data_IF_721222305392
#
_entry.id   IF_721222305392
#
_cell.length_a   1.000
_cell.length_b   1.000
_cell.length_c   1.000
_cell.angle_alpha   90.00
_cell.angle_beta   90.00
_cell.angle_gamma   90.00
#
_symmetry.space_group_name_H-M   'P 1'
#
loop_
_entity.id
_entity.type
_entity.pdbx_description
1 polymer ?
#
# COMPACT_ATOMS: atom_id res chain seq x y z
N UNK A 1 18.36 12.54 -17.63
CA UNK A 1 18.49 11.70 -18.27
C UNK A 1 16.93 12.00 -19.42
N UNK A 2 17.04 12.45 -20.84
CA UNK A 2 15.69 12.29 -21.75
C UNK A 2 15.02 11.06 -21.19
N UNK A 3 13.93 11.06 -21.24
CA UNK A 3 13.15 10.11 -20.96
C UNK A 3 12.71 9.12 -22.65
N UNK A 4 13.22 8.49 -23.34
CA UNK A 4 13.14 7.57 -24.59
C UNK A 4 12.30 7.08 -25.01
N UNK A 5 11.23 6.97 -24.00
CA UNK A 5 10.22 6.41 -24.33
C UNK A 5 8.93 8.28 -25.44
N UNK A 6 8.14 7.12 -25.54
CA UNK A 6 6.73 8.31 -26.71
C UNK A 6 6.00 8.88 -25.57
N UNK A 7 6.18 8.50 -23.72
CA UNK A 7 4.93 9.25 -23.08
C UNK A 7 5.77 9.89 -22.18
N UNK A 8 7.19 10.00 -22.69
CA UNK A 8 7.90 10.81 -21.98
C UNK A 8 8.37 12.34 -22.87
N UNK A 9 7.88 12.31 -24.33
CA UNK A 9 8.68 13.56 -25.07
C UNK A 9 7.86 14.51 -24.79
N UNK A 10 6.69 14.82 -23.69
CA UNK A 10 6.11 15.90 -23.45
C UNK A 10 6.88 16.43 -22.39
N UNK A 11 7.86 16.01 -21.52
CA UNK A 11 8.28 15.58 -19.81
C UNK A 11 9.58 17.42 -20.20
N UNK A 12 9.35 17.64 -19.38
CA UNK A 12 10.14 19.11 -18.78
C UNK A 12 10.85 18.89 -17.50
N UNK A 13 11.65 19.76 -17.24
CA UNK A 13 12.38 19.67 -16.08
C UNK A 13 11.41 19.26 -14.20
N UNK A 14 10.28 20.01 -14.09
CA UNK A 14 9.49 19.54 -13.45
C UNK A 14 8.45 18.79 -14.33
N UNK A 15 7.71 17.93 -13.54
CA UNK A 15 7.16 16.69 -14.26
C UNK A 15 5.92 16.56 -13.07
N UNK A 16 4.57 16.93 -13.06
CA UNK A 16 4.21 16.45 -12.14
C UNK A 16 2.38 15.35 -12.93
N UNK A 17 2.52 14.49 -12.69
CA UNK A 17 1.67 13.12 -12.79
C UNK A 17 0.60 12.78 -11.98
N UNK A 18 -0.60 13.01 -12.32
CA UNK A 18 -1.63 12.33 -11.74
C UNK A 18 -2.02 11.26 -12.42
N UNK A 19 -2.15 9.73 -11.43
CA UNK A 19 -2.45 8.50 -11.90
C UNK A 19 -4.31 8.34 -11.09
N UNK A 20 -4.73 8.02 -12.11
CA UNK A 20 -6.08 7.10 -11.68
C UNK A 20 -6.13 5.46 -12.00
N UNK A 21 -6.65 4.89 -11.16
CA UNK A 21 -6.55 3.40 -10.89
C UNK A 21 -7.31 2.56 -12.55
N UNK A 22 -7.56 1.56 -12.62
CA UNK A 22 -8.41 1.08 -14.06
C UNK A 22 -9.87 0.97 -13.17
N UNK A 23 -10.24 1.28 -12.04
CA UNK A 23 -11.55 1.45 -11.28
C UNK A 23 -12.15 3.01 -11.23
N UNK A 24 -11.13 4.15 -11.22
CA UNK A 24 -11.46 5.54 -10.90
C UNK A 24 -11.38 6.02 -12.29
N UNK A 25 -12.00 7.32 -12.23
CA UNK A 25 -12.50 8.28 -13.67
C UNK A 25 -11.41 9.32 -13.49
N UNK A 26 -11.03 9.96 -14.16
CA UNK A 26 -10.51 11.04 -14.39
C UNK A 26 -11.58 12.32 -15.00
N UNK A 27 -11.89 12.82 -13.88
CA UNK A 27 -13.21 13.88 -14.13
C UNK A 27 -12.52 15.23 -14.39
N UNK A 28 -13.81 16.57 -14.78
CA UNK A 28 -13.26 17.94 -14.69
C UNK A 28 -12.53 18.53 -13.37
N UNK A 29 -12.77 17.84 -12.30
CA UNK A 29 -12.56 18.75 -10.96
C UNK A 29 -10.80 18.29 -10.56
N UNK A 30 -10.78 17.08 -11.02
CA UNK A 30 -9.41 16.60 -11.02
C UNK A 30 -8.28 16.73 -11.75
N UNK A 31 -9.27 17.70 -12.94
CA UNK A 31 -8.02 18.49 -13.80
C UNK A 31 -7.92 19.57 -13.31
N UNK A 32 -8.50 20.42 -12.71
CA UNK A 32 -8.52 21.88 -11.95
C UNK A 32 -7.82 21.44 -10.75
N UNK A 33 -7.64 20.66 -9.81
CA UNK A 33 -6.67 20.21 -8.68
C UNK A 33 -5.55 20.19 -8.94
N UNK A 34 -5.47 19.61 -10.08
CA UNK A 34 -3.83 19.27 -10.55
C UNK A 34 -3.46 20.10 -10.93
N UNK A 35 -4.08 21.10 -11.96
CA UNK A 35 -3.39 22.50 -12.17
C UNK A 35 -2.95 23.82 -11.09
N UNK A 36 -4.04 23.54 -10.22
CA UNK A 36 -3.63 24.22 -8.96
C UNK A 36 -2.63 23.80 -7.98
N UNK A 37 -2.15 22.35 -8.26
CA UNK A 37 -1.32 21.86 -7.39
C UNK A 37 0.04 22.34 -8.04
N UNK A 38 0.09 22.41 -10.06
CA UNK A 38 1.04 23.09 -10.77
C UNK A 38 1.36 24.67 -10.35
N UNK A 39 0.36 25.08 -10.29
CA UNK A 39 0.29 26.72 -9.75
C UNK A 39 1.18 26.68 -8.59
N UNK A 40 0.62 26.03 -7.30
CA UNK A 40 0.96 26.27 -6.33
C UNK A 40 2.80 25.77 -6.46
N UNK A 41 3.18 24.69 -6.95
CA UNK A 41 4.53 24.21 -6.89
C UNK A 41 5.39 25.51 -7.85
N UNK A 42 4.72 25.83 -8.68
CA UNK A 42 5.23 27.09 -9.32
C UNK A 42 5.89 27.87 -8.18
N UNK A 43 4.55 28.52 -7.58
CA UNK A 43 4.88 29.98 -6.63
C UNK A 43 5.44 29.47 -5.31
N UNK A 44 5.70 28.47 -4.89
CA UNK A 44 5.83 27.87 -3.82
C UNK A 44 7.73 27.90 -3.89
N UNK A 45 8.51 28.64 -3.76
CA UNK A 45 9.69 28.59 -4.29
C UNK A 45 9.99 29.77 -3.76
N UNK A 46 11.46 30.28 -2.44
CA UNK A 46 12.34 31.50 -2.15
C UNK A 46 12.80 32.31 -2.98
N UNK A 47 12.82 32.09 -4.76
CA UNK A 47 13.55 33.36 -5.30
C UNK A 47 12.14 33.39 -6.83
N UNK A 48 11.84 34.97 -6.74
CA UNK A 48 10.57 34.62 -7.64
C UNK A 48 10.74 34.07 -8.94
N UNK A 49 10.17 33.46 -9.48
CA UNK A 49 10.45 32.64 -11.01
C UNK A 49 11.19 32.11 -11.04
N UNK A 50 11.84 31.24 -10.08
CA UNK A 50 12.57 29.87 -9.92
C UNK A 50 12.68 28.90 -10.80
N UNK A 51 10.75 28.47 -10.70
CA UNK A 51 10.49 27.62 -11.83
C UNK A 51 9.80 28.41 -12.69
N UNK A 52 10.94 28.47 -13.89
CA UNK A 52 9.28 28.72 -14.88
C UNK A 52 8.62 28.01 -15.38
N UNK A 53 7.29 28.52 -15.74
CA UNK A 53 6.17 27.75 -16.42
C UNK A 53 6.35 26.92 -17.59
N UNK A 54 7.42 27.49 -18.10
CA UNK A 54 7.49 26.48 -19.75
C UNK A 54 8.75 25.25 -19.28
N UNK A 55 9.36 25.05 -17.86
CA UNK A 55 10.09 23.98 -17.47
C UNK A 55 8.85 23.17 -16.37
N UNK A 56 7.64 23.65 -16.65
CA UNK A 56 6.38 22.55 -16.15
C UNK A 56 5.58 21.63 -17.13
N UNK A 57 5.48 20.14 -16.91
CA UNK A 57 4.59 19.64 -17.00
C UNK A 57 3.23 18.98 -16.48
N UNK A 58 2.15 18.47 -17.32
CA UNK A 58 1.31 17.84 -16.32
C UNK A 58 0.74 16.52 -16.96
N UNK A 59 0.75 15.75 -16.92
CA UNK A 59 0.25 14.64 -16.98
C UNK A 59 -0.70 13.35 -16.33
N UNK A 60 -1.83 13.49 -17.13
CA UNK A 60 -3.31 12.73 -16.36
C UNK A 60 -2.85 11.34 -16.76
N UNK A 61 -2.59 10.36 -16.52
CA UNK A 61 -3.14 8.95 -16.62
C UNK A 61 -3.78 8.39 -16.03
N UNK A 62 -4.71 7.57 -16.82
CA UNK A 62 -6.08 7.23 -16.49
C UNK A 62 -6.35 5.74 -17.55
N UNK A 63 -7.26 4.73 -17.01
CA UNK A 63 -7.12 3.93 -17.68
C UNK A 63 -8.41 4.26 -18.62
N UNK A 64 -9.31 4.70 -18.81
CA UNK A 64 -10.41 5.40 -19.60
C UNK A 64 -10.31 6.45 -20.40
N UNK A 65 -10.38 6.53 -21.33
CA UNK A 65 -10.99 8.20 -22.55
C UNK A 65 -11.72 8.97 -21.61
N UNK A 66 -11.35 10.03 -21.02
CA UNK A 66 -12.09 10.50 -19.99
C UNK A 66 -12.80 11.92 -21.01
N UNK A 67 -14.12 11.20 -21.91
CA UNK A 67 -14.80 12.15 -22.67
C UNK A 67 -15.46 13.17 -21.97
N UNK A 68 -16.05 13.49 -20.93
CA UNK A 68 -16.31 14.27 -20.35
C UNK A 68 -15.27 15.49 -20.02
N UNK A 69 -14.02 15.42 -19.56
CA UNK A 69 -13.13 16.13 -19.60
C UNK A 69 -12.30 16.63 -20.47
N UNK A 70 -12.22 15.67 -21.87
CA UNK A 70 -11.69 16.14 -22.85
C UNK A 70 -12.97 17.14 -23.94
N UNK A 71 -14.21 16.68 -23.91
CA UNK A 71 -14.82 17.67 -23.90
C UNK A 71 -15.36 19.10 -23.73
N UNK A 72 -15.28 19.13 -22.12
CA UNK A 72 -15.08 20.08 -21.58
C UNK A 72 -13.49 21.21 -21.73
N UNK A 73 -12.11 20.50 -21.73
CA UNK A 73 -11.31 21.18 -22.14
C UNK A 73 -11.67 22.01 -23.44
N UNK A 74 -12.17 21.46 -24.77
CA UNK A 74 -12.57 22.05 -26.43
C UNK A 74 -13.72 23.33 -25.88
N UNK A 75 -14.65 22.22 -25.18
CA UNK A 75 -15.67 23.82 -25.33
C UNK A 75 -15.56 24.59 -24.66
N UNK A 76 -15.37 24.77 -22.72
CA UNK A 76 -14.95 25.91 -22.33
C UNK A 76 -13.70 26.40 -22.18
N UNK A 77 -12.66 25.74 -22.10
CA UNK A 77 -11.28 26.06 -22.25
C UNK A 77 -10.61 26.29 -23.60
N UNK A 78 -11.34 26.10 -24.93
CA UNK A 78 -10.90 26.47 -25.96
C UNK A 78 -9.56 25.85 -26.58
N UNK A 79 -9.30 24.50 -25.97
CA UNK A 79 -7.94 24.05 -26.17
C UNK A 79 -8.39 23.03 -27.18
N UNK A 80 -7.34 23.15 -28.07
CA UNK A 80 -6.98 21.94 -28.86
C UNK A 80 -6.53 20.52 -28.35
N UNK A 81 -7.07 19.50 -28.60
CA UNK A 81 -6.64 18.04 -28.61
C UNK A 81 -6.19 17.78 -29.62
N UNK A 82 -4.85 16.86 -29.70
CA UNK A 82 -4.04 15.82 -30.74
C UNK A 82 -3.75 14.86 -30.09
N UNK A 83 -3.93 13.94 -30.77
CA UNK A 83 -3.37 12.41 -30.91
C UNK A 83 -2.34 12.74 -31.41
N UNK A 84 -1.03 12.28 -30.20
CA UNK A 84 0.13 12.44 -30.61
C UNK A 84 0.95 10.67 -30.88
N UNK A 85 0.02 9.58 -30.38
CA UNK A 85 0.55 8.17 -30.49
C UNK A 85 -1.09 7.88 -30.29
N UNK A 86 -0.95 5.89 -30.21
CA UNK A 86 -1.72 5.28 -29.72
C UNK A 86 -2.35 5.54 -27.55
N UNK A 87 -3.15 5.76 -27.56
CA UNK A 87 -3.59 6.37 -26.27
C UNK A 87 -2.61 7.34 -25.44
N UNK A 88 -2.02 8.38 -26.49
CA UNK A 88 -1.15 9.86 -25.91
C UNK A 88 -1.87 10.38 -26.59
N UNK A 89 -2.65 11.61 -25.63
CA UNK A 89 -3.19 12.95 -26.20
C UNK A 89 -2.41 14.31 -25.63
N UNK A 90 -1.92 15.46 -26.69
CA UNK A 90 -1.79 16.56 -25.76
C UNK A 90 -2.90 17.70 -26.19
N UNK A 91 -2.58 18.40 -24.69
CA UNK A 91 -3.78 19.43 -25.40
C UNK A 91 -2.92 21.01 -25.50
N UNK A 92 -2.96 21.21 -26.16
CA UNK A 92 -2.95 22.67 -26.72
C UNK A 92 -3.28 23.76 -26.35
N UNK A 93 -2.85 24.95 -26.69
CA UNK A 93 -3.50 26.17 -25.92
C UNK A 93 -3.27 26.59 -24.35
N UNK A 94 -2.71 25.39 -23.79
CA UNK A 94 -2.04 26.40 -22.49
C UNK A 94 -1.11 27.04 -22.22
N UNK A 95 0.03 27.43 -20.95
CA UNK A 95 1.05 27.88 -20.95
C UNK A 95 2.03 26.81 -20.49
N UNK A 96 1.28 25.80 -19.79
CA UNK A 96 1.82 24.24 -19.61
C UNK A 96 1.87 23.33 -20.01
N UNK A 97 2.54 22.40 -20.34
CA UNK A 97 2.47 21.27 -21.27
C UNK A 97 1.75 20.24 -20.93
N UNK A 98 0.66 19.83 -21.51
CA UNK A 98 -0.39 18.91 -20.80
C UNK A 98 -0.24 17.57 -22.35
N UNK A 99 -0.36 16.57 -21.37
CA UNK A 99 -1.09 15.34 -21.73
C UNK A 99 -1.66 14.25 -21.20
N UNK A 100 -2.70 13.77 -21.90
CA UNK A 100 -3.77 12.62 -21.11
C UNK A 100 -3.60 11.63 -21.71
N UNK A 101 -2.57 10.64 -20.87
CA UNK A 101 -2.25 8.95 -21.47
C UNK A 101 -3.46 8.17 -21.13
N UNK A 102 -4.24 7.42 -21.98
CA UNK A 102 -5.37 6.75 -21.74
C UNK A 102 -4.26 5.27 -21.85
N UNK A 103 -4.18 4.37 -21.02
CA UNK A 103 -3.23 3.40 -20.77
C UNK A 103 -3.95 2.27 -21.68
N UNK A 104 -5.48 2.07 -21.74
CA UNK A 104 -6.11 0.89 -22.45
C UNK A 104 -5.97 1.00 -23.64
N UNK A 105 -5.17 2.14 -24.06
CA UNK A 105 -5.14 2.47 -25.51
C UNK A 105 -3.59 2.24 -26.08
N UNK A 106 -2.73 2.51 -25.10
CA UNK A 106 -1.27 2.16 -25.41
C UNK A 106 -0.83 0.75 -25.71
N UNK A 107 0.21 1.18 -26.96
CA UNK A 107 0.84 -0.05 -27.41
C UNK A 107 1.95 -0.64 -25.83
N UNK A 108 1.58 -2.44 -26.06
CA UNK A 108 2.47 -3.10 -24.76
C UNK A 108 3.73 -3.00 -25.83
N UNK A 109 4.10 -2.76 -26.75
CA UNK A 109 5.55 -3.31 -27.34
C UNK A 109 6.39 -1.80 -27.04
N UNK A 110 5.61 -0.29 -27.12
CA UNK A 110 6.40 1.06 -26.62
C UNK A 110 6.12 1.09 -24.84
N UNK A 111 5.02 0.52 -24.28
CA UNK A 111 4.30 0.78 -23.09
C UNK A 111 4.19 -0.43 -22.24
N UNK A 112 4.80 -1.12 -22.69
CA UNK A 112 4.56 -2.77 -21.19
C UNK A 112 4.22 -2.49 -19.81
N UNK A 113 4.73 -1.68 -19.25
CA UNK A 113 4.36 -1.84 -17.70
C UNK A 113 3.23 -0.89 -17.62
N UNK A 114 3.33 0.18 -17.98
CA UNK A 114 1.96 1.11 -18.23
C UNK A 114 0.94 0.83 -18.87
N UNK A 115 0.57 0.01 -19.62
CA UNK A 115 -0.56 -0.77 -20.34
C UNK A 115 -0.58 -1.58 -19.67
N UNK A 116 -0.35 -2.45 -18.90
CA UNK A 116 -0.13 -3.44 -17.87
C UNK A 116 -0.96 -3.19 -16.19
N UNK A 117 -0.37 -1.91 -16.20
CA UNK A 117 -0.92 -1.32 -14.64
C UNK A 117 -2.81 -1.74 -14.96
N UNK A 118 -3.46 -2.43 -15.19
CA UNK A 118 -5.08 -2.37 -15.28
C UNK A 118 -5.43 -4.27 -14.80
N UNK A 119 -6.51 -4.28 -13.66
CA UNK A 119 -7.22 -5.05 -13.33
C UNK A 119 -8.09 -6.01 -14.13
N UNK A 120 -7.93 -5.76 -15.63
CA UNK A 120 -7.99 -6.79 -16.71
C UNK A 120 -7.27 -7.28 -17.72
N UNK A 121 -6.19 -8.17 -17.55
CA UNK A 121 -5.03 -8.09 -18.55
C UNK A 121 -5.64 -9.67 -19.13
N UNK A 122 -6.04 -8.93 -20.54
CA UNK A 122 -6.50 -10.23 -21.44
C UNK A 122 -5.74 -10.93 -22.13
N UNK A 123 -4.44 -10.60 -22.21
CA UNK A 123 -3.26 -11.27 -23.34
C UNK A 123 -2.73 -12.07 -22.41
N UNK A 124 -2.66 -13.36 -22.55
CA UNK A 124 -1.33 -14.02 -21.70
C UNK A 124 0.23 -13.88 -22.64
N UNK A 125 -0.23 -13.57 -23.61
CA UNK A 125 1.06 -13.01 -24.16
C UNK A 125 1.71 -11.46 -23.67
N UNK A 126 1.03 -11.00 -23.39
CA UNK A 126 1.54 -9.33 -22.58
C UNK A 126 1.38 -10.01 -20.93
N UNK A 127 1.27 -10.48 -20.77
CA UNK A 127 1.40 -11.24 -19.03
C UNK A 127 2.75 -12.41 -19.05
N UNK A 128 3.48 -12.90 -20.45
CA UNK A 128 4.51 -13.48 -20.87
C UNK A 128 5.41 -12.52 -20.84
N UNK A 129 5.48 -11.61 -21.61
CA UNK A 129 6.69 -10.79 -21.78
C UNK A 129 7.17 -9.78 -20.60
N UNK A 130 5.66 -9.15 -20.12
CA UNK A 130 6.30 -8.67 -18.63
C UNK A 130 6.63 -9.50 -17.58
N UNK A 131 6.57 -10.84 -17.37
CA UNK A 131 7.20 -11.70 -16.62
C UNK A 131 8.59 -11.82 -16.61
N UNK A 132 8.67 -11.81 -18.37
CA UNK A 132 10.30 -11.78 -19.24
C UNK A 132 11.24 -11.23 -18.74
N UNK A 133 10.40 -9.60 -19.23
CA UNK A 133 10.53 -8.57 -18.88
C UNK A 133 11.36 -8.25 -17.23
N UNK A 134 10.33 -8.67 -16.01
CA UNK A 134 10.96 -8.52 -14.93
C UNK A 134 12.03 -9.03 -15.03
N UNK A 135 12.09 -10.22 -15.05
CA UNK A 135 13.31 -11.36 -14.68
C UNK A 135 14.43 -10.94 -14.64
N UNK A 136 14.65 -9.16 -15.65
CA UNK A 136 16.04 -8.45 -16.09
C UNK A 136 15.63 -7.59 -15.00
N UNK A 137 14.86 -7.12 -14.49
CA UNK A 137 14.72 -5.72 -13.64
C UNK A 137 14.04 -6.29 -11.88
N UNK A 138 14.65 -7.85 -11.81
CA UNK A 138 14.13 -8.49 -10.31
C UNK A 138 14.65 -7.67 -9.42
N UNK A 139 16.37 -6.84 -9.19
CA UNK A 139 16.65 -6.33 -8.20
C UNK A 139 16.30 -5.23 -8.11
N UNK A 140 15.23 -4.33 -8.91
CA UNK A 140 14.90 -2.97 -8.62
C UNK A 140 14.04 -2.73 -7.88
N UNK A 141 13.81 -2.33 -7.16
CA UNK A 141 12.78 -2.27 -5.73
C UNK A 141 10.94 -1.23 -6.58
N UNK A 142 11.49 -0.70 -7.66
CA UNK A 142 10.26 -0.26 -8.11
C UNK A 142 9.40 -1.01 -8.96
N UNK A 143 10.53 -2.06 -9.89
CA UNK A 143 9.56 -3.14 -10.64
C UNK A 143 8.96 -4.19 -9.96
N UNK A 144 9.35 -4.31 -8.61
CA UNK A 144 9.13 -5.16 -8.00
C UNK A 144 8.19 -4.81 -7.46
N UNK A 145 7.67 -3.82 -6.98
CA UNK A 145 6.22 -3.00 -6.54
C UNK A 145 5.42 -3.21 -7.28
N UNK A 146 5.58 -2.46 -8.57
CA UNK A 146 4.90 -2.72 -9.75
C UNK A 146 4.32 -3.68 -10.37
N UNK A 147 5.49 -5.12 -9.98
CA UNK A 147 4.96 -6.38 -10.75
C UNK A 147 3.56 -6.32 -9.50
N UNK A 148 4.09 -6.34 -8.15
CA UNK A 148 3.48 -6.86 -7.34
C UNK A 148 1.42 -6.42 -7.26
N UNK A 149 1.80 -5.32 -7.67
CA UNK A 149 0.30 -4.43 -7.93
C UNK A 149 -0.52 -5.32 -8.77
N UNK A 150 -0.19 -5.48 -9.78
CA UNK A 150 -0.11 -6.16 -11.77
C UNK A 150 -0.31 -7.74 -11.32
N UNK A 151 0.41 -8.30 -10.78
CA UNK A 151 0.05 -9.76 -10.22
C UNK A 151 -1.48 -9.84 -9.29
N UNK A 152 -1.33 -8.82 -8.21
CA UNK A 152 -2.34 -9.07 -7.12
C UNK A 152 -4.18 -8.96 -7.95
N UNK A 153 -3.50 -7.89 -8.90
CA UNK A 153 -4.95 -7.29 -9.77
C UNK A 153 -5.58 -8.31 -10.58
N UNK A 154 -4.41 -9.46 -11.20
CA UNK A 154 -4.67 -10.15 -12.24
C UNK A 154 -4.67 -11.53 -12.02
N UNK A 155 -4.41 -11.85 -10.59
CA UNK A 155 -4.37 -13.45 -10.34
C UNK A 155 -4.70 -14.62 -10.73
N UNK A 156 -5.59 -14.45 -11.26
CA UNK A 156 -6.74 -15.71 -12.57
C UNK A 156 -5.50 -15.62 -13.32
N UNK A 157 -5.42 -14.67 -14.26
CA UNK A 157 -4.08 -14.65 -15.65
C UNK A 157 -3.37 -14.89 -15.51
N UNK A 158 -2.33 -14.93 -14.38
CA UNK A 158 -1.16 -15.40 -13.84
C UNK A 158 -1.51 -16.33 -13.15
N UNK A 159 -2.47 -17.41 -12.54
CA UNK A 159 -2.25 -18.75 -12.28
C UNK A 159 -2.41 -19.26 -13.54
N UNK A 160 -2.57 -18.88 -14.49
CA UNK A 160 -2.90 -20.08 -15.69
C UNK A 160 -1.95 -19.73 -16.19
N UNK A 161 -0.86 -18.66 -16.42
CA UNK A 161 0.47 -18.55 -16.67
C UNK A 161 1.63 -19.18 -16.35
N UNK A 162 1.66 -19.89 -15.17
CA UNK A 162 2.33 -19.98 -14.08
C UNK A 162 2.85 -21.29 -14.36
N UNK A 163 2.54 -22.16 -14.98
CA UNK A 163 2.78 -23.47 -15.71
C UNK A 163 4.03 -23.32 -16.40
N UNK A 164 3.89 -21.80 -16.93
CA UNK A 164 4.93 -21.50 -18.30
C UNK A 164 6.39 -20.86 -18.00
N UNK A 165 6.15 -20.25 -16.57
CA UNK A 165 6.88 -19.63 -16.29
C UNK A 165 7.26 -19.64 -14.59
N UNK A 166 7.45 -20.70 -13.92
CA UNK A 166 7.72 -21.20 -13.03
C UNK A 166 8.68 -20.37 -12.10
N UNK A 167 9.69 -20.08 -12.28
CA UNK A 167 10.92 -19.76 -11.83
C UNK A 167 10.75 -18.14 -11.45
N UNK A 168 10.60 -17.50 -11.78
CA UNK A 168 10.31 -16.12 -11.84
C UNK A 168 9.24 -15.54 -10.60
N UNK A 169 8.19 -16.45 -10.77
CA UNK A 169 6.90 -16.11 -9.78
C UNK A 169 6.82 -16.93 -8.76
N UNK A 170 7.65 -17.98 -8.87
CA UNK A 170 8.06 -18.87 -7.50
C UNK A 170 8.74 -17.84 -6.53
N UNK A 171 9.87 -17.66 -7.17
CA UNK A 171 10.80 -16.78 -6.24
C UNK A 171 10.37 -15.45 -5.55
N UNK A 172 9.56 -14.63 -6.67
CA UNK A 172 8.32 -13.36 -6.31
C UNK A 172 7.27 -13.36 -5.18
N UNK A 173 7.00 -14.78 -5.39
CA UNK A 173 5.87 -15.46 -4.49
C UNK A 173 6.16 -15.95 -3.00
N UNK A 174 7.74 -16.27 -2.90
CA UNK A 174 8.77 -17.04 -1.70
C UNK A 174 8.60 -16.30 -1.06
N UNK A 175 9.22 -14.65 -1.27
CA UNK A 175 9.56 -13.87 -0.56
C UNK A 175 8.82 -13.30 0.25
N UNK A 176 7.12 -13.44 -0.57
CA UNK A 176 6.13 -12.48 -0.05
C UNK A 176 5.64 -13.63 1.06
N UNK A 177 5.21 -14.89 0.98
CA UNK A 177 4.57 -15.78 1.43
C UNK A 177 6.06 -16.27 2.79
N UNK A 178 7.15 -15.65 2.53
CA UNK A 178 8.58 -16.04 3.81
C UNK A 178 7.78 -14.61 4.83
N UNK A 179 7.88 -13.47 4.22
CA UNK A 179 7.64 -12.43 4.96
C UNK A 179 6.65 -12.37 5.69
N UNK A 180 5.15 -12.68 5.34
CA UNK A 180 3.49 -12.77 5.83
C UNK A 180 3.81 -14.58 6.66
N UNK A 181 4.82 -15.61 6.56
CA UNK A 181 4.83 -16.26 7.81
C UNK A 181 5.80 -15.77 8.48
N UNK A 182 6.84 -15.32 8.62
CA UNK A 182 7.67 -14.54 9.41
C UNK A 182 6.77 -13.48 10.57
N UNK A 183 5.92 -12.95 9.99
CA UNK A 183 5.05 -11.78 10.75
C UNK A 183 3.89 -12.52 11.09
N UNK A 184 3.29 -13.01 10.85
CA UNK A 184 2.63 -13.98 11.32
C UNK A 184 3.22 -15.23 12.53
N UNK A 185 4.39 -15.99 12.35
CA UNK A 185 5.41 -16.38 13.42
C UNK A 185 5.31 -15.75 14.83
N UNK A 186 5.98 -14.25 14.28
CA UNK A 186 5.99 -12.67 15.50
C UNK A 186 4.75 -12.90 16.29
N UNK A 187 3.63 -11.95 15.78
CA UNK A 187 2.20 -11.93 16.14
C UNK A 187 2.08 -13.22 16.97
N UNK A 188 1.89 -14.18 16.07
CA UNK A 188 1.58 -15.68 17.08
C UNK A 188 2.50 -15.86 18.43
N UNK A 189 3.84 -16.09 18.32
CA UNK A 189 4.84 -15.82 19.26
C UNK A 189 4.59 -14.51 20.55
N UNK A 190 4.15 -13.48 19.85
CA UNK A 190 3.70 -12.13 21.33
C UNK A 190 2.76 -12.50 21.74
N UNK A 191 1.76 -12.98 21.02
CA UNK A 191 -0.01 -13.16 21.38
C UNK A 191 0.46 -14.72 22.55
N UNK A 192 0.90 -15.43 22.21
CA UNK A 192 1.10 -16.67 23.00
C UNK A 192 1.97 -16.16 24.63
N UNK A 193 2.95 -15.62 24.51
CA UNK A 193 3.78 -14.94 25.84
C UNK A 193 3.09 -14.41 26.40
N UNK A 194 1.97 -13.51 25.53
CA UNK A 194 0.92 -12.32 26.72
C UNK A 194 -0.20 -13.22 27.07
N UNK A 195 -0.87 -14.34 26.76
CA UNK A 195 -1.72 -14.83 26.97
C UNK A 195 -1.11 -15.89 28.44
N UNK A 196 -0.26 -16.55 27.75
CA UNK A 196 0.89 -17.28 29.34
C UNK A 196 1.15 -16.80 29.97
N UNK A 197 1.75 -15.35 30.30
CA UNK A 197 1.97 -14.51 31.24
C UNK A 197 0.61 -14.30 31.84
N UNK A 198 -0.24 -14.05 31.38
CA UNK A 198 -1.56 -13.43 32.01
C UNK A 198 -2.24 -14.36 32.62
N UNK A 199 -2.19 -15.59 32.24
CA UNK A 199 -3.04 -17.24 32.79
C UNK A 199 -2.17 -17.44 33.71
N UNK A 200 -0.89 -17.55 33.74
CA UNK A 200 -0.17 -18.09 34.77
C UNK A 200 0.54 -16.80 35.91
N UNK A 201 0.02 -15.67 35.42
CA UNK A 201 -0.21 -14.60 36.76
C UNK A 201 -1.12 -14.73 37.81
N UNK A 202 -2.81 -15.08 36.54
CA UNK A 202 -3.78 -15.51 37.24
C UNK A 202 -4.05 -16.72 38.35
N UNK A 203 -3.66 -17.81 37.88
CA UNK A 203 -3.14 -19.26 38.87
C UNK A 203 -2.35 -18.86 39.62
N UNK A 204 -1.48 -18.58 39.69
CA UNK A 204 -0.25 -18.25 40.73
C UNK A 204 -0.55 -17.08 41.72
N UNK A 205 -1.70 -15.99 41.47
CA UNK A 205 -2.77 -15.35 42.36
C UNK A 205 -3.91 -15.99 42.81
N UNK A 206 -4.26 -17.12 42.07
CA UNK A 206 -5.55 -17.84 42.95
C UNK A 206 -4.97 -19.19 43.79
N UNK A 207 -3.92 -19.80 43.12
CA UNK A 207 -2.97 -20.86 44.20
C UNK A 207 -2.46 -20.07 45.63
N UNK A 208 -1.93 -19.08 45.26
CA UNK A 208 -1.07 -18.71 46.53
C UNK A 208 -2.47 -17.89 47.13
N UNK A 209 -3.78 -17.38 46.89
CA UNK A 209 -4.46 -17.21 47.41
C UNK A 209 -5.66 -17.96 48.65
N UNK A 210 -5.21 -19.68 47.89
CA UNK A 210 -5.91 -20.37 48.64
C UNK A 210 -5.06 -21.32 49.54
N UNK A 211 -3.49 -21.19 49.26
CA UNK A 211 -2.74 -21.45 50.32
C UNK A 211 -2.72 -20.64 51.49
N UNK A 212 -2.83 -19.72 51.75
CA UNK A 212 -2.98 -18.74 52.72
C UNK A 212 -4.09 -18.74 53.48
N UNK A 213 -5.42 -18.74 52.74
CA UNK A 213 -6.31 -19.29 53.51
C UNK A 213 -6.71 -20.78 53.90
N UNK A 214 -5.89 -21.85 53.57
CA UNK A 214 -5.94 -23.07 54.24
C UNK A 214 -4.88 -23.55 55.19
N UNK A 215 -3.59 -22.35 55.23
CA UNK A 215 -3.12 -21.87 56.88
C UNK A 215 -3.31 -21.26 57.54
N UNK A 216 -4.52 -20.17 56.95
CA UNK A 216 -5.31 -19.95 58.22
C UNK A 216 -6.19 -20.70 58.72
N UNK A 217 -6.80 -21.58 57.91
CA UNK A 217 -7.74 -22.30 58.28
C UNK A 217 -7.57 -23.05 59.47
N UNK A 218 -6.40 -23.91 59.08
CA UNK A 218 -5.56 -24.90 59.80
C UNK A 218 -5.29 -24.58 61.00
N UNK A 219 -4.72 -23.01 61.17
CA UNK A 219 -3.61 -22.69 62.70
C UNK A 219 -4.95 -22.11 63.54
N UNK A 220 -6.23 -21.80 62.64
CA UNK A 220 -7.61 -21.22 63.71
C UNK A 220 -7.93 -22.84 64.56
N UNK A 221 -8.30 -23.63 63.37
CA UNK A 221 -8.39 -24.64 64.50
C UNK A 221 -7.56 -25.73 65.18
N UNK A 222 -6.48 -25.40 65.25
CA UNK A 222 -5.33 -25.16 65.99
C UNK A 222 -5.30 -25.07 67.11
N UNK A 223 -5.67 -23.56 67.22
CA UNK A 223 -5.81 -22.35 68.06
C UNK A 223 -7.17 -23.20 69.07
N UNK A 224 -7.72 -22.82 68.28
CA UNK A 224 -9.34 -23.84 68.77
C UNK A 224 -9.36 -24.80 69.74
N UNK A 225 -9.03 -26.11 68.89
CA UNK A 225 -8.33 -27.51 69.87
C UNK A 225 -7.76 -27.08 71.06
N UNK A 226 -6.82 -26.02 71.17
CA UNK A 226 -5.85 -25.54 72.40
C UNK A 226 -6.50 -24.76 73.51
N UNK A 227 -7.91 -24.93 73.28
CA UNK A 227 -8.86 -23.74 74.01
C UNK A 227 -7.85 -22.34 73.84
N UNK A 228 -7.49 -21.61 73.02
CA UNK A 228 -6.79 -20.45 72.80
C UNK A 228 -7.80 -19.41 72.05
N UNK A 229 -8.93 -19.49 72.48
CA UNK A 229 -9.55 -18.74 71.38
C UNK A 229 -9.04 -16.95 71.39
N UNK A 230 -8.87 -16.39 72.54
CA UNK A 230 -8.59 -14.93 73.08
C UNK A 230 -7.13 -14.77 71.66
N UNK A 231 -6.22 -15.89 71.72
CA UNK A 231 -5.56 -15.20 70.01
C UNK A 231 -5.76 -15.49 68.91
N UNK A 232 -7.36 -16.19 68.80
CA UNK A 232 -7.87 -16.24 67.29
C UNK A 232 -8.32 -14.95 67.30
N UNK A 233 -8.58 -13.96 68.16
CA UNK A 233 -9.67 -12.80 67.99
C UNK A 233 -8.16 -11.76 67.72
N UNK A 234 -7.04 -12.07 68.40
CA UNK A 234 -5.90 -11.30 68.49
C UNK A 234 -5.43 -11.62 66.80
N UNK A 235 -5.45 -12.36 66.39
CA UNK A 235 -4.62 -12.45 64.72
C UNK A 235 -6.03 -12.14 64.23
N UNK A 236 -6.96 -11.99 64.29
CA UNK A 236 -8.04 -11.74 63.22
C UNK A 236 -8.32 -9.96 62.94
N UNK A 237 -7.78 -9.48 64.66
CA UNK A 237 -7.50 -8.02 64.62
C UNK A 237 -6.36 -7.37 64.55
N UNK A 238 -5.18 -8.20 64.41
CA UNK A 238 -3.76 -7.31 64.30
C UNK A 238 -2.82 -8.52 63.18
N UNK A 239 -2.68 -7.76 61.81
CA UNK A 239 -1.80 -8.52 61.18
C UNK A 239 -0.90 -9.05 61.37
N UNK A 240 0.04 -8.31 62.58
CA UNK A 240 1.45 -8.32 62.95
C UNK A 240 1.63 -9.37 63.87
N UNK A 241 0.32 -10.13 64.25
CA UNK A 241 0.21 -11.24 65.47
C UNK A 241 0.10 -12.53 64.33
N UNK A 242 0.03 -12.18 63.66
CA UNK A 242 -0.34 -13.68 62.74
C UNK A 242 1.21 -14.21 62.33
#
# INVERSE_FOLDING_TARGET
RPVKKNIGKLFRKHNIIEYKSPTDYLNIDDFYKVYGYACFYKSDVSRVNSIPIEELTISFVSHGYPRKLMKHLKKKRGFRIQKMDAGIYYILGDFIPIQIIVTRYLSPEKNLWLSSLTDHLKDKEVARKLLEDFGNHKQEILYRSVMNIIMQANKTQFQEVKDMLCEALEELMKDELEAKRSLGLSEGHMKGLAEGRMKGLQEGLQEGQQQATDRLNALTLKLAELGRTDDIIKAASDTSYQ
#
